data_IF_647068826878
#
_entry.id   IF_647068826878
#
_cell.length_a   1.000
_cell.length_b   1.000
_cell.length_c   1.000
_cell.angle_alpha   90.00
_cell.angle_beta   90.00
_cell.angle_gamma   90.00
#
_symmetry.space_group_name_H-M   'P 1'
#
loop_
_entity.id
_entity.type
_entity.pdbx_description
1 polymer ?
#
# COMPACT_ATOMS: atom_id res chain seq x y z
N UNK A 1 24.79 14.70 -26.65
CA UNK A 1 24.32 15.06 -25.16
C UNK A 1 24.79 15.90 -24.44
N UNK A 2 24.00 16.79 -24.05
CA UNK A 2 24.93 17.74 -22.78
C UNK A 2 25.00 17.71 -21.80
N UNK A 3 25.39 17.36 -20.84
CA UNK A 3 25.97 17.12 -19.44
C UNK A 3 25.53 18.28 -18.31
N UNK A 4 23.55 17.93 -17.85
CA UNK A 4 23.51 19.27 -17.53
C UNK A 4 23.39 18.84 -15.90
N UNK A 5 23.11 19.75 -15.02
CA UNK A 5 22.52 19.58 -13.70
C UNK A 5 21.93 20.62 -13.45
N UNK A 6 20.24 20.35 -12.90
CA UNK A 6 19.27 21.08 -12.56
C UNK A 6 18.67 21.05 -11.26
N UNK A 7 17.98 21.79 -10.62
CA UNK A 7 16.85 21.80 -9.71
C UNK A 7 16.71 22.34 -9.40
N UNK A 8 14.91 22.80 -8.40
CA UNK A 8 13.83 23.73 -8.20
C UNK A 8 14.54 25.29 -8.26
N UNK A 9 15.93 25.58 -8.60
CA UNK A 9 16.09 26.78 -8.73
C UNK A 9 17.48 27.23 -9.88
N UNK A 10 17.33 25.95 -10.46
CA UNK A 10 18.92 25.76 -11.85
C UNK A 10 17.92 24.79 -12.66
N UNK A 11 17.53 25.48 -13.68
CA UNK A 11 17.06 24.93 -15.37
C UNK A 11 16.04 24.49 -14.72
N UNK A 12 14.68 24.53 -14.04
CA UNK A 12 13.69 24.54 -13.12
C UNK A 12 13.04 23.60 -14.51
N UNK A 13 12.76 24.22 -15.39
CA UNK A 13 11.25 23.87 -16.44
C UNK A 13 12.37 22.22 -16.90
N UNK A 14 14.30 22.12 -17.18
CA UNK A 14 14.46 20.62 -17.08
C UNK A 14 14.74 20.01 -16.50
N UNK A 15 14.73 20.18 -14.55
CA UNK A 15 14.32 19.78 -13.70
C UNK A 15 12.47 19.07 -13.29
N UNK A 16 12.04 19.69 -13.36
CA UNK A 16 10.57 19.25 -13.31
C UNK A 16 9.88 18.40 -15.25
N UNK A 17 10.50 18.67 -15.89
CA UNK A 17 10.39 17.55 -16.82
C UNK A 17 11.31 16.97 -17.21
N UNK A 18 12.51 15.96 -16.56
CA UNK A 18 12.74 14.58 -15.87
C UNK A 18 11.79 14.02 -14.95
N UNK A 19 11.26 14.74 -13.95
CA UNK A 19 10.69 14.04 -12.85
C UNK A 19 9.19 13.58 -13.49
N UNK A 20 9.27 11.99 -13.24
CA UNK A 20 7.60 11.71 -14.38
C UNK A 20 7.80 11.90 -15.90
N UNK A 21 9.10 11.90 -15.75
CA UNK A 21 8.71 12.77 -17.75
C UNK A 21 9.19 11.52 -18.62
N UNK A 22 8.83 10.11 -18.21
CA UNK A 22 8.94 8.76 -19.41
C UNK A 22 10.23 8.70 -19.98
N UNK A 23 11.53 9.18 -19.54
CA UNK A 23 12.70 9.70 -20.33
C UNK A 23 12.64 10.14 -21.70
N UNK A 24 12.30 11.19 -22.06
CA UNK A 24 11.67 11.72 -23.09
C UNK A 24 12.41 12.94 -23.08
N UNK A 25 13.00 13.50 -21.60
CA UNK A 25 14.19 14.87 -21.94
C UNK A 25 15.25 14.39 -21.25
N UNK A 26 15.73 13.55 -21.16
CA UNK A 26 17.34 12.85 -20.73
C UNK A 26 17.27 11.47 -19.52
N UNK A 27 18.36 11.48 -19.67
CA UNK A 27 18.90 10.19 -18.91
C UNK A 27 19.56 10.89 -17.54
N UNK A 28 18.79 10.41 -16.41
CA UNK A 28 19.44 11.00 -14.78
C UNK A 28 20.63 9.76 -14.58
N UNK A 29 21.39 10.83 -14.26
CA UNK A 29 23.09 10.12 -13.97
C UNK A 29 23.27 10.13 -12.51
N UNK A 30 22.48 11.24 -12.07
CA UNK A 30 23.00 11.74 -10.60
C UNK A 30 21.45 12.01 -9.44
N UNK A 31 20.92 11.47 -8.75
CA UNK A 31 19.98 12.26 -7.98
C UNK A 31 20.29 12.98 -6.49
N UNK A 32 20.05 13.76 -6.05
CA UNK A 32 19.84 13.96 -4.60
C UNK A 32 18.93 13.81 -3.71
N UNK A 33 18.51 12.83 -2.98
CA UNK A 33 17.91 12.40 -2.36
C UNK A 33 17.35 12.67 -1.30
N UNK A 34 16.52 13.39 -0.41
CA UNK A 34 15.81 13.29 0.66
C UNK A 34 16.34 12.62 1.91
N UNK A 35 16.61 12.32 3.03
CA UNK A 35 17.44 11.33 3.99
C UNK A 35 16.51 11.42 5.56
N UNK A 36 16.00 10.41 5.95
CA UNK A 36 15.48 10.54 7.54
C UNK A 36 16.51 9.53 7.90
N UNK A 37 16.18 9.73 9.33
CA UNK A 37 17.10 8.98 10.55
C UNK A 37 16.32 7.45 9.84
N UNK A 38 17.13 6.71 9.52
CA UNK A 38 16.30 5.13 10.03
C UNK A 38 15.63 4.53 11.27
N UNK A 39 14.76 4.18 11.43
CA UNK A 39 14.24 3.48 12.20
C UNK A 39 15.13 1.52 12.58
N UNK A 40 14.95 1.11 14.16
CA UNK A 40 15.38 -0.22 13.98
C UNK A 40 14.34 -1.15 13.71
N UNK A 41 12.86 -0.94 13.87
CA UNK A 41 12.04 -1.87 13.88
C UNK A 41 10.65 -1.25 13.50
N UNK A 42 9.65 -2.20 12.79
CA UNK A 42 8.56 -1.85 12.38
C UNK A 42 7.55 -2.87 12.67
N UNK A 43 6.25 -2.04 13.21
CA UNK A 43 5.38 -3.18 13.31
C UNK A 43 4.51 -2.99 12.33
N UNK A 44 4.17 -4.22 11.54
CA UNK A 44 3.18 -4.34 10.15
C UNK A 44 2.37 -4.86 10.82
N UNK A 45 0.71 -4.34 10.01
CA UNK A 45 -0.18 -5.01 10.38
C UNK A 45 -0.92 -5.42 9.32
N UNK A 46 -2.05 -5.97 9.16
CA UNK A 46 -3.04 -6.27 8.26
C UNK A 46 -4.73 -5.91 8.96
N UNK A 47 -5.23 -5.61 8.08
CA UNK A 47 -6.52 -4.89 9.47
C UNK A 47 -7.73 -5.78 7.95
N UNK A 48 -8.40 -6.76 7.90
CA UNK A 48 -9.24 -7.51 7.28
C UNK A 48 -10.83 -6.53 6.84
N UNK A 49 -11.14 -6.09 6.11
CA UNK A 49 -12.90 -5.62 5.77
C UNK A 49 -13.64 -6.71 5.02
N UNK A 50 -14.94 -7.42 4.68
CA UNK A 50 -15.87 -7.51 4.08
C UNK A 50 -16.74 -6.43 3.22
N UNK A 51 -16.43 -5.25 3.63
CA UNK A 51 -17.29 -4.02 2.95
C UNK A 51 -16.46 -3.23 2.70
N UNK A 52 -16.34 -2.50 1.40
CA UNK A 52 -15.46 -1.62 0.46
C UNK A 52 -15.45 -0.05 1.06
N UNK A 53 -16.64 0.16 1.25
CA UNK A 53 -16.92 1.31 2.02
C UNK A 53 -16.61 1.50 3.79
N UNK A 54 -15.81 0.57 4.28
CA UNK A 54 -15.44 0.41 5.58
C UNK A 54 -14.05 0.75 5.14
N UNK A 55 -13.59 -0.50 4.23
CA UNK A 55 -12.04 -0.05 3.87
C UNK A 55 -11.60 1.51 3.28
N UNK A 56 -12.28 2.11 2.70
CA UNK A 56 -12.44 3.57 2.09
C UNK A 56 -12.54 4.50 2.95
N UNK A 57 -13.42 4.23 4.07
CA UNK A 57 -13.52 5.44 5.04
C UNK A 57 -12.12 5.59 5.89
N UNK A 58 -11.52 4.05 6.25
CA UNK A 58 -10.58 3.87 6.97
C UNK A 58 -9.31 4.56 6.50
N UNK A 59 -9.04 3.68 5.37
CA UNK A 59 -7.70 4.02 4.47
C UNK A 59 -7.86 5.71 4.07
N UNK A 60 -8.98 6.23 3.86
CA UNK A 60 -9.08 7.84 3.99
C UNK A 60 -9.03 8.59 5.60
N UNK A 61 -9.24 7.81 6.26
CA UNK A 61 -9.24 8.83 7.64
C UNK A 61 -7.91 8.46 8.18
N UNK A 62 -6.87 7.76 7.81
CA UNK A 62 -5.67 7.22 8.32
C UNK A 62 -4.97 8.76 7.55
N UNK A 63 -5.02 8.17 6.11
CA UNK A 63 -4.17 9.62 5.61
C UNK A 63 -4.67 11.28 5.86
N UNK A 64 -5.57 11.23 6.26
CA UNK A 64 -6.07 12.81 6.68
C UNK A 64 -5.57 12.98 7.77
N UNK A 65 -4.99 12.16 9.07
CA UNK A 65 -4.77 12.71 10.45
C UNK A 65 -3.63 12.54 10.41
N UNK A 66 -3.17 14.07 10.95
CA UNK A 66 -1.75 14.74 11.09
C UNK A 66 -0.51 12.97 11.34
N UNK A 67 0.47 13.35 10.72
CA UNK A 67 1.80 12.36 11.15
C UNK A 67 1.68 12.03 12.58
N UNK A 68 1.83 12.23 13.60
CA UNK A 68 1.87 12.37 14.72
C UNK A 68 0.59 11.49 15.17
N UNK A 69 0.00 11.20 14.76
CA UNK A 69 -1.59 10.25 15.23
C UNK A 69 -1.64 9.69 14.00
N UNK A 70 -0.97 9.18 12.51
CA UNK A 70 -1.29 8.31 11.91
C UNK A 70 -0.57 7.50 11.96
N UNK A 71 -0.34 6.08 11.03
CA UNK A 71 0.40 5.02 10.56
C UNK A 71 1.43 6.14 9.97
N UNK A 72 2.89 5.14 9.98
CA UNK A 72 3.69 5.63 9.23
C UNK A 72 4.13 5.26 7.76
N UNK A 73 3.24 3.95 7.33
CA UNK A 73 3.10 3.79 5.85
C UNK A 73 1.16 3.32 6.35
N UNK A 74 0.68 3.08 4.93
CA UNK A 74 -0.84 2.72 4.54
C UNK A 74 -0.66 2.49 3.06
N UNK A 75 -0.85 0.94 2.75
CA UNK A 75 -1.96 0.79 1.77
C UNK A 75 -3.09 -0.56 1.84
N UNK A 76 -3.78 -0.93 0.69
CA UNK A 76 -4.47 -1.72 0.84
C UNK A 76 -4.51 -2.88 -0.41
N UNK A 77 -5.26 -3.57 -0.46
CA UNK A 77 -5.55 -5.21 -0.85
C UNK A 77 -6.73 -5.60 -0.96
N UNK A 78 -6.98 -6.25 -2.13
CA UNK A 78 -8.03 -7.09 -2.74
C UNK A 78 -8.09 -8.07 -2.83
N UNK A 79 -8.64 -8.94 -2.30
CA UNK A 79 -8.69 -10.72 -2.57
C UNK A 79 -9.98 -11.23 -2.23
N UNK A 80 -9.42 -12.52 -2.93
CA UNK A 80 -10.99 -13.23 -2.77
C UNK A 80 -11.44 -13.73 -1.86
N UNK A 81 -12.49 -13.57 -2.04
CA UNK A 81 -13.27 -14.51 -0.52
C UNK A 81 -13.52 -16.11 -0.49
N UNK A 82 -12.10 -16.80 -0.77
CA UNK A 82 -12.19 -18.06 -0.58
C UNK A 82 -10.43 -18.89 -0.33
N UNK A 83 -10.58 -20.03 -0.38
CA UNK A 83 -9.15 -20.80 0.24
C UNK A 83 -8.34 -20.83 -0.72
N UNK A 84 -8.26 -20.30 -1.97
CA UNK A 84 -6.86 -20.32 -3.28
C UNK A 84 -6.22 -19.61 -2.63
N UNK A 85 -4.87 -20.24 -2.51
CA UNK A 85 -3.48 -19.97 -1.64
C UNK A 85 -2.95 -18.80 -2.22
N UNK A 86 -3.36 -18.34 -3.64
CA UNK A 86 -2.68 -16.99 -4.42
C UNK A 86 -3.65 -15.61 -3.92
N UNK A 87 -4.57 -15.93 -4.49
CA UNK A 87 -5.83 -15.04 -4.55
C UNK A 87 -6.78 -14.95 -3.54
N UNK A 88 -6.46 -15.71 -2.43
CA UNK A 88 -7.45 -15.86 -1.59
C UNK A 88 -7.16 -15.09 -0.03
N UNK A 89 -8.22 -15.39 1.25
CA UNK A 89 -7.92 -14.95 2.42
C UNK A 89 -6.65 -15.63 2.84
N UNK A 90 -5.75 -16.91 2.02
CA UNK A 90 -4.40 -17.32 3.17
C UNK A 90 -3.68 -16.62 2.37
N UNK A 91 -3.64 -15.61 1.57
CA UNK A 91 -2.58 -14.85 1.16
C UNK A 91 -2.46 -13.46 2.84
N UNK A 92 -3.21 -12.95 3.17
CA UNK A 92 -3.84 -12.00 3.83
C UNK A 92 -2.55 -12.10 5.68
N UNK A 93 -2.30 -13.29 6.12
CA UNK A 93 -2.05 -13.80 7.22
C UNK A 93 -0.06 -13.01 7.25
N UNK A 94 0.66 -12.82 7.92
CA UNK A 94 2.02 -12.29 7.61
C UNK A 94 2.80 -13.04 8.16
N UNK A 95 2.32 -14.16 8.94
CA UNK A 95 3.61 -15.36 9.15
C UNK A 95 2.50 -16.78 8.55
N UNK A 96 3.78 -17.67 8.31
CA UNK A 96 2.87 -18.99 7.91
C UNK A 96 2.32 -19.86 8.87
N UNK A 97 2.84 -19.58 10.37
CA UNK A 97 1.98 -20.26 11.31
C UNK A 97 0.56 -19.59 11.55
N UNK A 98 0.60 -18.70 11.36
CA UNK A 98 -1.34 -17.54 11.42
C UNK A 98 -1.91 -18.41 10.24
N UNK A 99 -3.36 -18.54 10.67
CA UNK A 99 -4.45 -19.14 9.78
C UNK A 99 -5.47 -18.42 10.05
N UNK A 100 -6.00 -17.96 8.85
CA UNK A 100 -7.67 -16.81 8.91
C UNK A 100 -8.78 -17.82 9.39
N UNK A 101 -9.39 -17.89 10.36
CA UNK A 101 -10.43 -17.84 10.58
C UNK A 101 -11.76 -17.42 9.96
N UNK A 102 -12.08 -18.50 8.97
CA UNK A 102 -12.84 -17.59 8.12
C UNK A 102 -14.62 -18.04 8.44
N UNK A 103 -14.78 -18.57 10.03
CA UNK A 103 -15.80 -18.11 10.65
C UNK A 103 -16.16 -16.91 11.02
N UNK A 104 -15.18 -15.86 11.18
CA UNK A 104 -15.33 -14.24 11.39
C UNK A 104 -15.90 -13.58 10.22
N UNK A 105 -15.66 -14.09 9.13
CA UNK A 105 -16.07 -13.54 7.86
C UNK A 105 -17.69 -13.43 7.74
N UNK A 106 -18.30 -12.54 7.86
CA UNK A 106 -19.74 -12.05 8.02
C UNK A 106 -20.27 -12.94 6.69
N UNK A 107 -20.91 -13.68 6.92
CA UNK A 107 -22.28 -14.48 6.41
C UNK A 107 -22.83 -13.68 4.88
N UNK A 108 -22.87 -12.08 4.87
CA UNK A 108 -23.55 -11.70 4.23
C UNK A 108 -22.04 -11.12 2.91
N UNK A 109 -20.97 -11.30 3.42
CA UNK A 109 -19.56 -10.75 2.80
C UNK A 109 -19.37 -11.29 1.37
N UNK A 110 -19.40 -10.25 0.11
CA UNK A 110 -19.22 -10.47 -1.21
C UNK A 110 -17.99 -11.32 -1.51
N UNK A 111 -17.87 -11.38 -3.13
CA UNK A 111 -17.07 -12.64 -3.69
C UNK A 111 -15.09 -11.88 -3.13
N UNK A 112 -15.03 -10.73 -2.35
CA UNK A 112 -13.80 -10.14 -2.41
C UNK A 112 -14.03 -9.85 -0.63
N UNK A 113 -12.86 -9.67 -0.39
CA UNK A 113 -12.07 -9.44 1.20
C UNK A 113 -11.41 -8.27 1.17
N UNK A 114 -10.97 -7.47 1.88
CA UNK A 114 -10.01 -6.00 1.61
C UNK A 114 -9.32 -6.28 3.11
N UNK A 115 -8.25 -6.13 2.68
CA UNK A 115 -7.42 -5.17 3.96
C UNK A 115 -6.24 -4.13 3.68
N UNK A 116 -6.58 -3.48 4.94
CA UNK A 116 -5.66 -2.45 5.11
C UNK A 116 -4.06 -3.20 5.28
N UNK A 117 -3.13 -2.43 5.30
CA UNK A 117 -1.80 -3.46 5.73
C UNK A 117 -1.12 -1.45 5.99
N UNK A 118 -0.59 -1.73 7.24
CA UNK A 118 -0.20 -0.23 7.60
C UNK A 118 0.97 -1.02 9.00
N UNK A 119 1.75 0.35 8.60
CA UNK A 119 3.39 0.04 9.51
C UNK A 119 3.59 0.97 10.54
N UNK A 120 3.60 0.99 12.05
CA UNK A 120 4.62 1.78 12.72
C UNK A 120 5.60 1.24 13.23
N UNK A 121 6.63 2.86 12.37
CA UNK A 121 8.16 2.52 12.69
C UNK A 121 8.32 3.14 14.60
N UNK A 122 9.63 2.00 15.07
CA UNK A 122 9.09 2.41 16.15
C UNK A 122 11.24 2.02 16.27
N UNK A 123 11.88 2.30 17.76
CA UNK A 123 13.23 2.40 18.19
C UNK A 123 13.41 1.20 19.44
N UNK A 124 13.52 0.14 20.01
CA UNK A 124 13.72 -0.63 20.48
C UNK A 124 14.78 -0.36 21.33
N UNK A 125 15.53 0.77 21.18
CA UNK A 125 16.38 1.09 22.25
C UNK A 125 15.47 2.48 23.19
N UNK A 126 14.62 3.08 22.44
CA UNK A 126 14.11 4.36 22.85
C UNK A 126 12.93 3.78 23.54
N UNK A 127 11.94 2.73 22.89
CA UNK A 127 10.15 2.54 23.31
C UNK A 127 10.68 1.54 23.87
N UNK A 128 8.95 1.50 25.12
CA UNK A 128 8.97 -0.07 25.73
C UNK A 128 7.88 -0.56 24.64
N UNK A 129 7.65 -1.61 25.14
CA UNK A 129 6.94 -2.42 24.66
C UNK A 129 5.49 -2.34 24.84
N UNK A 130 5.07 -1.98 26.41
CA UNK A 130 3.98 -1.50 26.53
C UNK A 130 3.22 -0.20 25.89
N UNK A 131 4.23 0.80 25.59
CA UNK A 131 4.08 2.35 25.02
C UNK A 131 3.64 1.94 23.77
N UNK A 132 4.16 1.11 22.70
CA UNK A 132 4.22 0.62 21.45
C UNK A 132 2.85 -0.03 21.35
N UNK A 133 2.14 -0.98 22.43
CA UNK A 133 1.08 -1.45 22.19
C UNK A 133 0.06 -0.51 22.18
N UNK A 134 -0.07 0.13 23.51
CA UNK A 134 -0.61 1.46 23.59
C UNK A 134 -0.88 2.62 22.82
N UNK A 135 0.02 3.19 21.63
CA UNK A 135 0.33 3.57 20.15
C UNK A 135 -0.68 2.93 19.66
N UNK A 136 -0.37 1.71 19.21
CA UNK A 136 -1.04 0.70 18.54
C UNK A 136 -2.53 0.77 18.24
N UNK A 137 -2.63 0.26 20.04
CA UNK A 137 -4.53 0.43 20.52
C UNK A 137 -5.38 1.53 19.92
N UNK A 138 -4.12 2.63 20.12
CA UNK A 138 -5.34 4.11 19.61
C UNK A 138 -4.85 4.79 18.38
N UNK A 139 -4.41 3.98 17.55
CA UNK A 139 -4.02 4.09 15.75
C UNK A 139 -5.61 3.00 15.15
N UNK A 140 -5.91 1.95 16.13
CA UNK A 140 -6.55 1.03 15.59
C UNK A 140 -8.01 1.45 16.24
N UNK A 141 -7.93 2.08 17.28
CA UNK A 141 -9.28 3.03 17.95
C UNK A 141 -10.08 3.46 17.11
N UNK A 142 -11.04 3.06 16.69
CA UNK A 142 -12.50 3.79 15.19
C UNK A 142 -12.48 3.14 14.01
N UNK A 143 -10.85 2.17 13.90
CA UNK A 143 -11.37 1.49 12.66
C UNK A 143 -12.18 0.12 12.42
N UNK A 144 -13.07 -0.12 11.58
CA UNK A 144 -13.95 -0.58 11.04
C UNK A 144 -13.64 -2.07 10.52
N UNK A 145 -12.49 -2.46 10.96
CA UNK A 145 -12.15 -4.04 10.64
C UNK A 145 -12.99 -4.93 11.27
N UNK A 146 -12.80 -6.56 10.65
CA UNK A 146 -13.85 -7.27 11.37
C UNK A 146 -12.70 -7.77 12.47
N UNK A 147 -13.39 -7.80 13.49
CA UNK A 147 -12.89 -8.01 15.20
C UNK A 147 -12.55 -9.35 14.65
N UNK A 148 -10.87 -9.63 15.52
CA UNK A 148 -9.96 -10.88 15.34
C UNK A 148 -9.55 -11.07 14.26
N UNK A 149 -9.84 -10.38 12.72
CA UNK A 149 -9.38 -10.39 11.24
C UNK A 149 -8.07 -9.58 11.77
N UNK A 150 -7.21 -9.26 12.32
CA UNK A 150 -6.12 -8.57 12.43
C UNK A 150 -4.65 -9.26 12.31
N UNK A 151 -3.77 -9.20 11.74
CA UNK A 151 -2.36 -9.24 11.78
C UNK A 151 -1.48 -8.49 12.09
N UNK A 152 -0.39 -9.12 13.29
CA UNK A 152 0.71 -8.16 13.42
C UNK A 152 2.04 -8.93 13.27
N UNK A 153 2.98 -8.71 12.67
CA UNK A 153 4.29 -9.02 13.07
C UNK A 153 5.52 -7.97 13.58
N UNK A 154 6.09 -8.05 14.63
CA UNK A 154 7.59 -6.66 14.74
C UNK A 154 8.55 -7.78 13.70
N UNK A 155 9.12 -6.31 12.78
CA UNK A 155 10.28 -7.00 11.89
C UNK A 155 11.25 -6.11 12.02
N UNK A 156 12.64 -6.14 11.38
CA UNK A 156 13.36 -4.88 11.32
C UNK A 156 13.13 -4.46 10.48
N UNK A 157 13.69 -3.16 10.37
CA UNK A 157 13.12 -1.44 9.52
C UNK A 157 13.27 -2.28 8.00
N UNK A 158 14.55 -3.15 7.84
CA UNK A 158 14.81 -3.41 6.55
C UNK A 158 14.18 -4.37 5.98
N UNK A 159 13.79 -5.48 6.93
CA UNK A 159 13.19 -6.36 6.25
C UNK A 159 11.76 -6.14 5.79
N UNK A 160 11.14 -5.27 6.53
CA UNK A 160 10.07 -4.25 6.33
C UNK A 160 9.69 -3.79 4.92
N UNK A 161 10.93 -2.93 4.27
CA UNK A 161 11.20 -2.48 3.01
C UNK A 161 11.82 -3.16 2.28
N UNK A 162 12.43 -4.07 2.25
CA UNK A 162 12.90 -5.62 1.41
C UNK A 162 11.78 -6.16 1.40
N UNK A 163 10.20 -6.50 1.54
CA UNK A 163 9.29 -7.86 2.12
C UNK A 163 9.10 -8.25 0.18
N UNK A 164 9.28 -7.39 -0.27
CA UNK A 164 8.65 -7.80 -1.76
C UNK A 164 9.95 -9.04 -2.43
N UNK A 165 10.90 -8.77 -1.81
CA UNK A 165 12.15 -9.68 -2.74
C UNK A 165 12.04 -11.29 -1.68
N UNK A 166 11.23 -11.35 -0.91
CA UNK A 166 10.70 -12.59 -0.36
C UNK A 166 9.79 -13.42 -1.91
N UNK A 167 8.80 -12.21 -1.98
CA UNK A 167 7.60 -12.63 -3.53
C UNK A 167 8.49 -12.86 -4.61
N UNK A 168 9.57 -12.35 -4.72
CA UNK A 168 10.09 -12.47 -5.68
C UNK A 168 11.28 -14.11 -5.94
N UNK A 169 11.88 -14.47 -4.70
CA UNK A 169 12.56 -15.70 -4.55
C UNK A 169 11.23 -16.40 -5.12
N UNK A 170 10.35 -16.07 -4.14
CA UNK A 170 9.13 -17.70 -4.14
C UNK A 170 9.13 -17.53 -5.74
N UNK A 171 8.47 -16.03 -6.07
CA UNK A 171 8.42 -16.77 -7.56
C UNK A 171 9.25 -17.29 -8.60
N UNK A 172 10.59 -16.66 -8.63
CA UNK A 172 11.63 -17.07 -9.28
C UNK A 172 11.31 -18.99 -9.13
N UNK A 173 11.36 -19.28 -7.66
CA UNK A 173 11.52 -21.07 -7.10
C UNK A 173 10.32 -21.52 -8.37
N UNK A 174 8.57 -20.83 -8.73
CA UNK A 174 8.07 -21.68 -9.27
C UNK A 174 8.03 -21.18 -10.86
N UNK A 175 8.71 -20.50 -10.87
CA UNK A 175 8.81 -20.18 -12.43
C UNK A 175 7.93 -18.72 -13.16
N UNK A 176 7.01 -18.24 -12.10
CA UNK A 176 6.24 -17.32 -12.57
C UNK A 176 7.27 -15.93 -12.89
N UNK A 177 8.45 -15.88 -12.07
CA UNK A 177 9.13 -14.34 -12.11
C UNK A 177 9.59 -14.09 -13.72
N UNK A 178 9.84 -15.17 -14.58
CA UNK A 178 10.43 -14.81 -16.19
C UNK A 178 9.53 -15.02 -16.83
N UNK A 179 8.09 -15.65 -16.43
CA UNK A 179 7.06 -15.39 -17.37
C UNK A 179 5.83 -13.81 -17.60
N UNK A 180 5.35 -13.75 -18.21
CA UNK A 180 4.74 -12.66 -19.07
C UNK A 180 3.92 -12.00 -17.82
N UNK A 181 4.16 -11.05 -17.46
CA UNK A 181 3.26 -10.53 -16.62
C UNK A 181 2.46 -8.69 -16.75
N UNK A 182 0.90 -9.86 -17.20
CA UNK A 182 0.10 -8.30 -18.10
C UNK A 182 -0.23 -7.25 -16.73
N UNK A 183 0.42 -6.63 -16.52
CA UNK A 183 0.06 -5.40 -14.74
C UNK A 183 -0.77 -4.55 -15.55
N UNK A 184 -1.73 -3.93 -14.70
CA UNK A 184 -2.57 -2.80 -15.10
C UNK A 184 -2.23 -2.06 -13.72
N UNK A 185 -1.38 -0.67 -14.06
CA UNK A 185 -1.31 0.47 -12.80
C UNK A 185 -2.03 1.23 -13.34
N UNK A 186 -3.13 2.34 -12.62
CA UNK A 186 -3.72 3.15 -13.03
C UNK A 186 -3.76 3.77 -11.78
N UNK A 187 -4.39 5.86 -11.98
CA UNK A 187 -4.91 6.67 -11.21
C UNK A 187 -6.63 6.41 -11.12
N UNK A 188 -7.19 5.99 -10.49
CA UNK A 188 -8.90 6.65 -9.90
C UNK A 188 -8.90 7.55 -9.10
N UNK A 189 -9.71 8.54 -9.55
CA UNK A 189 -10.28 9.90 -8.80
C UNK A 189 -10.74 9.08 -7.26
N UNK A 190 -10.73 9.59 -6.22
CA UNK A 190 -11.70 9.31 -5.33
C UNK A 190 -13.37 9.10 -5.82
N UNK A 191 -14.28 10.11 -6.33
CA UNK A 191 -15.35 10.11 -6.71
C UNK A 191 -15.70 8.66 -7.55
N UNK A 192 -15.27 8.18 -8.20
CA UNK A 192 -15.61 6.86 -9.02
C UNK A 192 -14.63 5.81 -8.39
N UNK A 193 -14.45 5.47 -7.28
CA UNK A 193 -13.46 4.69 -6.85
C UNK A 193 -14.76 3.22 -6.53
N UNK A 194 -15.63 3.80 -5.78
CA UNK A 194 -16.91 3.01 -5.17
C UNK A 194 -17.64 2.02 -6.58
N UNK A 195 -17.47 2.97 -7.38
CA UNK A 195 -18.06 2.32 -9.08
C UNK A 195 -17.03 1.99 -9.72
N UNK A 196 -15.87 1.89 -9.86
CA UNK A 196 -14.12 0.90 -9.62
C UNK A 196 -14.21 0.09 -9.42
N UNK A 197 -14.94 -0.20 -8.00
CA UNK A 197 -15.15 -1.52 -7.09
C UNK A 197 -15.90 -2.41 -7.43
N UNK A 198 -17.61 -1.35 -8.18
CA UNK A 198 -18.42 -2.60 -8.09
C UNK A 198 -18.29 -3.40 -9.48
N UNK A 199 -17.98 -2.09 -10.60
CA UNK A 199 -17.97 -2.42 -11.81
C UNK A 199 -16.44 -3.51 -12.47
N UNK A 200 -15.61 -3.33 -11.23
CA UNK A 200 -13.86 -3.82 -12.03
C UNK A 200 -13.93 -4.87 -10.75
N UNK A 201 -13.72 -4.89 -9.16
CA UNK A 201 -13.09 -5.25 -8.51
C UNK A 201 -14.11 -6.51 -8.24
N UNK A 202 -15.03 -5.98 -8.20
CA UNK A 202 -16.08 -7.12 -7.94
C UNK A 202 -16.95 -7.70 -9.29
N UNK A 203 -16.76 -7.36 -10.43
CA UNK A 203 -17.30 -7.43 -11.24
C UNK A 203 -16.23 -8.91 -12.08
N UNK A 204 -15.17 -8.14 -13.39
CA UNK A 204 -14.08 -8.56 -13.96
C UNK A 204 -13.37 -9.37 -12.89
N UNK A 205 -13.04 -8.76 -12.19
CA UNK A 205 -11.30 -9.55 -11.20
C UNK A 205 -12.06 -10.22 -10.39
N UNK A 206 -13.23 -10.15 -9.82
CA UNK A 206 -13.90 -11.25 -8.73
C UNK A 206 -13.32 -12.94 -8.81
N UNK A 207 -12.52 -13.59 -9.17
CA UNK A 207 -11.82 -14.68 -9.47
C UNK A 207 -10.52 -14.30 -8.68
N UNK A 208 -9.89 -13.11 -9.16
CA UNK A 208 -8.65 -12.59 -8.58
C UNK A 208 -7.90 -12.71 -9.96
N UNK A 209 -6.49 -12.50 -9.74
CA UNK A 209 -5.67 -12.20 -11.01
C UNK A 209 -4.26 -13.46 -11.29
N UNK A 210 -4.43 -14.16 -10.51
CA UNK A 210 -3.01 -14.81 -9.71
C UNK A 210 -1.95 -13.70 -9.07
N UNK A 211 -2.05 -13.16 -8.32
CA UNK A 211 -1.19 -11.96 -7.92
C UNK A 211 -2.22 -11.16 -7.10
N UNK A 212 -1.33 -9.88 -6.52
CA UNK A 212 -1.77 -9.16 -5.65
C UNK A 212 -2.63 -7.90 -6.62
N UNK A 213 -3.35 -7.34 -5.50
CA UNK A 213 -4.68 -6.28 -6.48
C UNK A 213 -4.75 -5.35 -4.93
N UNK A 214 -3.88 -4.17 -5.31
CA UNK A 214 -3.64 -3.05 -4.49
C UNK A 214 -4.94 -1.73 -4.71
N UNK A 215 -5.23 -1.52 -3.77
CA UNK A 215 -6.25 -0.57 -3.37
C UNK A 215 -5.68 0.82 -3.01
N UNK A 216 -5.65 1.69 -2.48
CA UNK A 216 -5.01 3.13 -1.42
C UNK A 216 -4.88 4.48 -1.81
N UNK A 217 -5.46 5.08 -1.26
CA UNK A 217 -5.68 6.50 -1.83
C UNK A 217 -4.53 7.20 -1.32
N UNK A 218 -3.82 8.18 -2.03
CA UNK A 218 -3.38 9.25 -2.33
C UNK A 218 -3.57 10.75 -2.02
N UNK A 219 -2.76 11.61 -1.38
CA UNK A 219 -3.34 12.89 -1.59
C UNK A 219 -2.22 13.68 -2.47
N UNK A 220 -3.26 14.29 -3.50
CA UNK A 220 -3.03 15.11 -4.25
C UNK A 220 -1.92 16.39 -3.80
N UNK A 221 -1.80 17.21 -2.68
CA UNK A 221 -1.02 17.90 -1.55
C UNK A 221 0.21 17.46 -1.80
N UNK A 222 0.73 16.36 -2.02
CA UNK A 222 1.43 15.68 -2.17
C UNK A 222 2.81 15.13 -3.37
N UNK A 223 1.89 15.50 -4.30
CA UNK A 223 2.52 15.73 -5.85
C UNK A 223 2.80 17.37 -6.27
N UNK A 224 4.04 17.47 -6.62
CA UNK A 224 4.33 18.93 -7.41
C UNK A 224 3.49 18.86 -8.24
N UNK A 225 2.98 19.63 -9.28
CA UNK A 225 2.00 20.28 -10.65
C UNK A 225 3.16 20.54 -11.74
N UNK A 226 4.22 20.88 -11.01
CA UNK A 226 5.26 21.30 -12.21
C UNK A 226 5.70 20.16 -12.80
N UNK A 227 5.58 18.61 -11.93
CA UNK A 227 6.62 17.98 -12.60
C UNK A 227 5.90 17.36 -13.84
N UNK A 228 6.00 15.97 -14.86
CA UNK A 228 5.55 15.88 -15.41
C UNK A 228 4.68 14.36 -15.45
N UNK A 229 4.53 13.82 -14.26
CA UNK A 229 3.67 12.80 -13.77
C UNK A 229 2.44 13.32 -13.64
N UNK A 230 1.62 12.26 -14.29
CA UNK A 230 0.28 12.80 -14.64
C UNK A 230 -1.10 11.87 -13.75
N UNK A 231 -1.72 12.54 -12.82
CA UNK A 231 -2.36 12.42 -11.88
C UNK A 231 -3.71 12.51 -11.81
N UNK A 232 -5.27 12.31 -11.71
CA UNK A 232 -6.15 12.78 -11.57
C UNK A 232 -6.40 13.67 -10.90
N UNK A 233 -7.99 14.77 -11.65
CA UNK A 233 -7.82 16.17 -11.24
C UNK A 233 -8.88 16.22 -9.78
N UNK A 234 -8.43 15.27 -8.97
CA UNK A 234 -9.36 15.51 -7.39
C UNK A 234 -7.81 15.47 -6.36
N UNK A 235 -8.22 15.80 -5.16
CA UNK A 235 -7.71 16.36 -3.74
C UNK A 235 -6.95 14.68 -3.11
N UNK A 236 -8.07 13.69 -3.56
CA UNK A 236 -7.81 12.21 -3.32
C UNK A 236 -7.84 11.26 -4.49
N UNK A 237 -6.80 10.90 -4.63
CA UNK A 237 -7.47 9.43 -5.65
C UNK A 237 -6.64 8.26 -5.72
N UNK A 238 -6.93 7.22 -5.73
CA UNK A 238 -6.54 5.71 -5.62
C UNK A 238 -5.46 5.06 -6.47
N UNK A 239 -4.56 4.46 -6.20
CA UNK A 239 -3.64 3.50 -7.57
C UNK A 239 -4.47 1.97 -6.70
#
# INVERSE_FOLDING_TARGET
GEVISCSPERREELFYGVLGGLGQFGIITKARIVLQRAHEMTRWMRLVYSDFEDLRRDQELIISLPDHKSFDYMEGFVVVNGDDPVNGWPSIPLSPDVILDSSLIPADAGPLLYFVEVALYYNNSTQSMASLNKRTERRLAGLNFIKGLNFSVDVTYLDFLNRVHREELAAKANGAWDAPHPWLNLFVPKSQIAVFNDKVLKGVLAYGIGGPILVYPLLRNKWDSRMSAVIPDEDTFYL
#
